data_IF_879298245582
#
_entry.id   IF_879298245582
#
_cell.length_a   1.000
_cell.length_b   1.000
_cell.length_c   1.000
_cell.angle_alpha   90.00
_cell.angle_beta   90.00
_cell.angle_gamma   90.00
#
_symmetry.space_group_name_H-M   'P 1'
#
loop_
_entity.id
_entity.type
_entity.pdbx_description
1 polymer ?
#
# COMPACT_ATOMS: atom_id res chain seq x y z
N UNK A 1 -1.28 15.51 19.72
CA UNK A 1 -0.49 16.44 19.83
C UNK A 1 -0.69 18.02 20.84
N UNK A 2 -1.43 18.02 20.55
CA UNK A 2 -1.86 19.57 21.33
C UNK A 2 -1.97 18.96 22.47
N UNK A 3 -3.33 18.28 22.74
CA UNK A 3 -3.43 17.96 24.48
C UNK A 3 -2.38 17.50 25.32
N UNK A 4 -1.39 16.44 24.72
CA UNK A 4 0.20 16.29 25.39
C UNK A 4 1.00 17.38 25.50
N UNK A 5 0.60 18.26 24.60
CA UNK A 5 1.98 19.41 24.53
C UNK A 5 3.04 18.59 24.35
N UNK A 6 2.88 18.06 22.96
CA UNK A 6 4.38 16.89 22.73
C UNK A 6 5.17 17.76 22.25
N UNK A 7 6.17 17.63 21.93
CA UNK A 7 6.93 18.79 21.08
C UNK A 7 7.12 17.66 19.87
N UNK A 8 6.87 16.19 19.70
CA UNK A 8 6.95 15.43 18.75
C UNK A 8 5.69 14.26 18.66
N UNK A 9 4.86 13.70 17.80
CA UNK A 9 4.19 12.69 18.00
C UNK A 9 4.69 11.49 16.53
N UNK A 10 4.47 10.58 17.04
CA UNK A 10 4.74 9.75 16.34
C UNK A 10 3.49 8.27 16.32
N UNK A 11 2.98 8.35 14.89
CA UNK A 11 1.90 7.69 14.92
C UNK A 11 2.16 5.95 15.20
N UNK A 12 1.90 5.00 15.57
CA UNK A 12 1.98 3.63 16.27
C UNK A 12 0.97 2.96 15.77
N UNK A 13 1.11 1.94 15.30
CA UNK A 13 0.50 0.45 14.88
C UNK A 13 1.14 -0.27 15.27
N UNK A 14 -0.20 -1.29 16.17
CA UNK A 14 -0.16 -2.27 17.25
C UNK A 14 -0.50 -3.25 16.19
N UNK A 15 0.94 -4.39 16.15
CA UNK A 15 0.68 -5.20 14.76
C UNK A 15 0.52 -6.77 15.95
N UNK A 16 -0.41 -7.35 15.50
CA UNK A 16 -0.70 -8.62 15.65
C UNK A 16 0.91 -9.81 15.72
N UNK A 17 0.78 -10.39 17.16
CA UNK A 17 2.20 -10.78 17.65
C UNK A 17 2.40 -11.90 16.54
N UNK A 18 1.64 -12.46 15.44
CA UNK A 18 2.41 -13.50 14.76
C UNK A 18 3.02 -12.76 13.15
N UNK A 19 2.89 -11.19 13.80
CA UNK A 19 3.43 -10.47 12.52
C UNK A 19 5.09 -10.77 11.81
N UNK A 20 5.24 -11.34 11.07
CA UNK A 20 6.37 -11.94 10.54
C UNK A 20 7.12 -10.35 10.18
N UNK A 21 8.71 -10.50 10.16
CA UNK A 21 10.04 -9.69 10.04
C UNK A 21 9.12 -8.09 10.63
N UNK A 22 9.06 -7.76 11.63
CA UNK A 22 8.87 -6.66 12.55
C UNK A 22 10.16 -5.70 12.58
N UNK A 23 11.45 -6.67 12.90
CA UNK A 23 12.84 -6.14 12.65
C UNK A 23 12.74 -5.31 11.20
N UNK A 24 11.77 -5.10 10.22
CA UNK A 24 12.09 -4.33 8.80
C UNK A 24 10.90 -2.67 9.52
N UNK A 25 10.56 -2.73 10.93
CA UNK A 25 10.33 -1.07 11.10
C UNK A 25 11.19 -0.61 12.14
N UNK A 26 10.24 0.30 12.72
CA UNK A 26 10.79 0.97 13.65
C UNK A 26 10.27 0.76 15.00
N UNK A 27 10.80 -0.03 16.14
CA UNK A 27 9.93 -0.42 17.11
C UNK A 27 9.92 0.21 18.42
N UNK A 28 9.05 0.49 18.71
CA UNK A 28 8.31 1.72 19.82
C UNK A 28 7.71 1.26 21.08
N UNK A 29 8.71 1.18 21.84
CA UNK A 29 7.87 1.45 23.45
C UNK A 29 7.53 2.44 24.26
N UNK A 30 5.86 2.47 24.45
CA UNK A 30 5.20 3.73 25.52
C UNK A 30 4.96 3.37 26.81
N UNK A 31 4.94 3.89 27.79
CA UNK A 31 4.67 3.98 28.73
C UNK A 31 3.11 4.58 29.21
N UNK A 32 2.71 3.98 30.27
CA UNK A 32 0.51 4.11 30.29
C UNK A 32 0.20 5.56 29.64
N UNK A 33 1.12 6.95 29.95
CA UNK A 33 0.70 7.81 29.25
C UNK A 33 0.81 8.01 27.75
N UNK A 34 1.14 6.96 27.21
CA UNK A 34 1.39 7.22 25.68
C UNK A 34 2.44 8.05 25.18
N UNK A 35 3.55 8.24 25.87
CA UNK A 35 5.24 8.73 26.19
C UNK A 35 6.16 7.52 25.59
N UNK A 36 7.09 7.84 24.47
CA UNK A 36 7.85 6.92 24.31
C UNK A 36 8.75 6.90 24.88
N UNK A 37 9.40 5.91 25.49
CA UNK A 37 10.36 5.46 26.47
C UNK A 37 11.61 4.64 25.84
N UNK A 38 11.13 4.23 25.02
CA UNK A 38 12.22 3.29 23.44
C UNK A 38 11.79 3.35 22.39
N UNK A 39 12.92 3.54 21.47
CA UNK A 39 13.02 3.56 19.96
C UNK A 39 14.05 2.70 19.39
N UNK A 40 13.95 1.98 18.74
CA UNK A 40 14.80 0.93 17.90
C UNK A 40 14.35 1.10 16.67
N UNK A 41 15.64 1.89 15.79
CA UNK A 41 15.33 1.53 14.34
C UNK A 41 15.47 0.31 13.94
N UNK A 42 14.42 -0.92 13.35
CA UNK A 42 14.86 -1.54 12.30
C UNK A 42 15.80 -2.82 13.16
N UNK A 43 15.64 -3.27 14.53
CA UNK A 43 16.17 -3.96 15.35
C UNK A 43 16.46 -5.59 14.40
N UNK A 44 17.51 -6.07 15.26
CA UNK A 44 17.21 -7.78 14.67
C UNK A 44 16.32 -8.45 15.52
N UNK A 45 16.26 -7.61 17.06
CA UNK A 45 15.26 -8.55 17.28
C UNK A 45 13.89 -7.42 18.02
N UNK A 46 12.88 -7.82 17.62
CA UNK A 46 11.37 -6.70 18.46
C UNK A 46 11.57 -7.03 19.89
N UNK A 47 11.24 -6.37 20.25
CA UNK A 47 10.97 -6.29 21.87
C UNK A 47 9.62 -6.41 22.14
N UNK A 48 8.93 -5.78 21.37
CA UNK A 48 7.38 -5.34 21.28
C UNK A 48 7.07 -5.34 19.92
N UNK A 49 5.35 -5.42 19.62
CA UNK A 49 5.05 -5.60 18.63
C UNK A 49 4.18 -4.13 18.04
N UNK A 50 4.44 -3.09 18.83
CA UNK A 50 4.03 -1.43 18.70
C UNK A 50 5.49 -1.42 17.46
N UNK A 51 5.00 -1.09 16.33
CA UNK A 51 5.96 -0.10 15.62
C UNK A 51 5.58 0.96 14.90
N UNK A 52 6.68 2.11 14.55
CA UNK A 52 6.18 3.22 13.71
C UNK A 52 5.92 3.17 12.52
N UNK A 53 4.50 3.85 12.61
CA UNK A 53 3.90 4.08 11.26
C UNK A 53 4.62 4.77 9.86
N UNK A 54 5.86 5.63 10.19
CA UNK A 54 6.42 6.09 9.53
C UNK A 54 5.32 7.73 9.07
N UNK A 55 4.82 7.94 10.16
CA UNK A 55 4.07 8.97 9.95
C UNK A 55 4.27 10.41 11.69
N UNK A 56 4.38 11.40 11.36
CA UNK A 56 5.07 12.44 12.36
C UNK A 56 4.35 13.35 12.21
N UNK A 57 3.86 14.53 13.80
CA UNK A 57 3.35 15.52 13.76
C UNK A 57 4.75 16.03 14.82
N UNK A 58 4.90 17.36 13.94
CA UNK A 58 5.85 18.25 15.12
C UNK A 58 5.96 19.64 14.48
N UNK A 59 5.78 20.47 14.88
CA UNK A 59 5.88 21.79 15.10
C UNK A 59 7.27 22.59 14.09
N UNK A 60 6.64 23.05 12.61
CA UNK A 60 7.42 23.44 11.92
C UNK A 60 8.65 23.90 12.28
N UNK A 61 8.57 24.95 13.35
CA UNK A 61 9.24 25.55 13.99
C UNK A 61 11.15 24.47 14.37
N UNK A 62 10.45 23.49 15.36
CA UNK A 62 11.30 22.65 15.95
C UNK A 62 11.84 21.76 14.76
N UNK A 63 11.00 21.67 14.09
CA UNK A 63 11.17 20.73 12.89
C UNK A 63 12.83 21.46 12.45
N UNK A 64 12.42 22.48 12.07
CA UNK A 64 13.62 23.20 11.32
C UNK A 64 14.85 23.70 11.54
N UNK A 65 14.47 23.23 13.10
CA UNK A 65 15.78 23.68 14.04
C UNK A 65 16.17 22.28 14.26
N UNK A 66 15.87 21.19 14.59
CA UNK A 66 16.38 19.85 14.49
C UNK A 66 17.24 19.37 13.05
N UNK A 67 16.40 19.68 12.18
CA UNK A 67 17.11 19.60 10.63
C UNK A 67 18.57 20.07 10.63
N UNK A 68 18.14 21.15 10.61
CA UNK A 68 19.48 22.07 10.78
C UNK A 68 20.60 21.96 11.17
N UNK A 69 20.40 21.63 12.70
CA UNK A 69 21.20 21.07 13.55
C UNK A 69 21.92 19.49 13.18
N UNK A 70 21.29 19.18 12.98
CA UNK A 70 21.65 17.68 12.15
C UNK A 70 22.09 17.68 10.89
N UNK A 71 21.70 18.39 9.93
CA UNK A 71 22.89 19.00 8.86
C UNK A 71 23.97 19.62 8.85
N UNK A 72 24.19 20.45 10.25
CA UNK A 72 25.29 20.88 10.38
C UNK A 72 26.18 19.88 10.77
N UNK A 73 25.81 19.08 11.88
CA UNK A 73 26.46 17.95 12.91
C UNK A 73 27.55 16.30 11.14
N UNK A 74 26.50 17.04 10.20
CA UNK A 74 26.67 15.61 9.06
C UNK A 74 26.16 14.49 9.05
N UNK A 75 24.79 14.42 9.78
CA UNK A 75 23.80 13.64 9.99
C UNK A 75 22.46 13.91 9.35
N UNK A 76 21.91 12.71 8.68
CA UNK A 76 21.06 12.59 7.76
C UNK A 76 19.85 11.77 8.08
N UNK A 77 20.17 11.20 9.48
CA UNK A 77 18.78 10.04 9.24
C UNK A 77 17.37 10.88 10.22
N UNK A 78 16.39 10.56 10.08
CA UNK A 78 15.59 11.27 10.87
C UNK A 78 14.95 10.61 11.80
N UNK A 79 15.02 9.10 11.68
CA UNK A 79 15.27 8.24 13.06
C UNK A 79 16.22 8.50 13.88
N UNK A 80 16.94 7.78 13.40
CA UNK A 80 18.05 8.14 14.60
C UNK A 80 18.64 9.13 15.20
N UNK A 81 18.97 10.30 13.90
CA UNK A 81 19.53 11.38 14.37
C UNK A 81 18.54 12.57 14.98
N UNK A 82 17.39 12.10 15.06
CA UNK A 82 16.21 13.43 15.64
C UNK A 82 15.05 12.42 16.48
N UNK A 83 15.11 11.62 16.13
CA UNK A 83 13.74 10.59 16.97
C UNK A 83 14.34 10.18 18.52
N UNK A 84 15.40 8.99 18.07
CA UNK A 84 16.10 8.16 18.87
C UNK A 84 17.05 9.46 19.78
N UNK A 85 17.79 10.31 18.94
CA UNK A 85 18.64 11.21 19.75
C UNK A 85 18.06 11.90 20.70
N UNK A 86 16.70 12.14 20.39
CA UNK A 86 16.49 13.34 21.67
C UNK A 86 15.23 12.82 21.93
N UNK A 87 14.92 11.25 22.04
CA UNK A 87 13.81 11.11 23.20
C UNK A 87 13.95 11.03 24.27
N UNK A 88 15.01 11.17 25.08
CA UNK A 88 15.30 11.53 26.20
C UNK A 88 14.98 13.34 26.82
N UNK A 89 14.83 13.66 25.60
CA UNK A 89 14.99 15.71 26.33
C UNK A 89 14.01 16.10 25.36
N UNK A 90 13.05 15.55 24.52
CA UNK A 90 12.10 16.16 23.75
C UNK A 90 10.93 15.81 24.34
N UNK A 91 9.75 15.99 24.56
CA UNK A 91 8.60 15.37 25.02
C UNK A 91 7.82 14.78 23.64
N UNK A 92 8.27 13.52 23.01
CA UNK A 92 8.01 12.31 22.25
C UNK A 92 6.89 11.23 22.75
N UNK A 93 5.28 11.55 22.03
CA UNK A 93 4.43 10.84 22.44
C UNK A 93 3.98 9.72 21.27
N UNK A 94 3.27 8.46 21.50
CA UNK A 94 3.13 7.70 20.37
C UNK A 94 1.47 7.80 20.30
N UNK A 95 0.65 7.48 19.27
CA UNK A 95 -0.20 7.90 19.01
C UNK A 95 -0.77 6.40 18.43
N UNK A 96 -1.41 5.30 19.32
CA UNK A 96 -2.29 4.31 18.64
C UNK A 96 -3.07 4.92 17.54
N UNK A 97 -3.25 4.59 16.70
CA UNK A 97 -3.69 3.95 15.13
C UNK A 97 -4.68 2.66 15.46
N UNK A 98 -5.66 2.85 15.52
CA UNK A 98 -6.66 1.73 15.49
C UNK A 98 -6.97 1.48 14.50
N UNK A 99 -7.35 2.12 13.19
CA UNK A 99 -7.47 2.20 12.35
C UNK A 99 -6.80 0.84 11.12
N UNK A 100 -7.08 0.40 9.58
CA UNK A 100 -6.53 -0.14 8.80
C UNK A 100 -4.84 0.81 8.29
N UNK A 101 -3.93 0.05 8.53
CA UNK A 101 -2.19 0.68 8.02
C UNK A 101 -1.49 -1.09 7.35
N UNK A 102 -0.94 -0.29 6.28
CA UNK A 102 -0.07 -1.06 5.80
C UNK A 102 0.82 -0.22 5.15
N UNK A 103 2.07 -1.40 5.04
CA UNK A 103 3.61 -0.51 4.61
C UNK A 103 3.57 -0.91 3.22
N UNK A 104 4.22 0.09 2.39
CA UNK A 104 4.29 -0.44 0.98
C UNK A 104 5.81 -0.31 0.07
N UNK A 105 6.74 -1.62 0.79
CA UNK A 105 7.82 -0.78 0.58
C UNK A 105 8.62 -2.22 -0.44
N UNK A 106 7.55 -3.05 -0.86
CA UNK A 106 8.08 -3.76 -1.58
C UNK A 106 6.78 -4.38 -2.72
N UNK A 107 7.00 -5.38 -3.39
CA UNK A 107 6.11 -5.68 -4.78
C UNK A 107 4.68 -6.43 -3.50
N UNK A 108 5.38 -7.34 -3.16
CA UNK A 108 3.98 -8.41 -2.49
C UNK A 108 3.80 -7.58 -1.09
N UNK A 109 4.14 -6.14 -0.78
CA UNK A 109 3.30 -5.53 0.34
C UNK A 109 2.43 -5.17 -0.68
N UNK A 110 2.79 -4.31 -1.72
CA UNK A 110 1.66 -3.37 -2.73
C UNK A 110 0.74 -4.79 -3.54
N UNK A 111 1.23 -5.67 -3.66
CA UNK A 111 0.08 -6.82 -4.39
C UNK A 111 -1.03 -7.40 -3.08
N UNK A 112 -0.54 -7.71 -1.98
CA UNK A 112 -1.11 -7.93 -0.94
C UNK A 112 -2.23 -6.80 -0.10
N UNK A 113 -1.20 -5.77 -0.18
CA UNK A 113 -1.96 -4.22 0.33
C UNK A 113 -3.75 -4.20 -0.49
N UNK A 114 -3.20 -4.00 -2.13
CA UNK A 114 -4.41 -4.21 -3.21
C UNK A 114 -5.25 -4.96 -2.64
N UNK A 115 -4.58 -6.58 -2.64
CA UNK A 115 -5.78 -7.69 -2.44
C UNK A 115 -6.57 -7.42 -1.46
N UNK A 116 -6.34 -7.05 -0.31
CA UNK A 116 -6.93 -6.35 1.11
C UNK A 116 -8.57 -5.85 0.84
N UNK A 117 -8.21 -5.01 -0.70
CA UNK A 117 -9.26 -3.99 -0.85
C UNK A 117 -10.99 -5.53 -1.35
N UNK A 118 -10.19 -6.47 -1.85
CA UNK A 118 -11.66 -7.64 -1.57
C UNK A 118 -11.96 -7.36 -0.56
N UNK A 119 -11.57 -7.91 0.88
CA UNK A 119 -12.06 -7.72 2.02
C UNK A 119 -13.41 -6.21 2.30
N UNK A 120 -14.13 -7.26 2.46
CA UNK A 120 -15.40 -6.16 2.98
C UNK A 120 -14.84 -4.84 3.83
N UNK A 121 -14.76 -5.72 5.05
CA UNK A 121 -14.15 -4.69 6.07
C UNK A 121 -13.32 -4.19 5.49
N UNK A 122 -12.05 -4.07 4.75
CA UNK A 122 -10.92 -2.97 4.56
C UNK A 122 -11.99 -1.87 3.49
N UNK A 123 -13.01 -2.27 2.38
CA UNK A 123 -13.43 -1.30 1.54
C UNK A 123 -14.22 -0.22 2.44
N UNK A 124 -15.44 -1.02 3.40
CA UNK A 124 -16.21 -0.72 4.50
C UNK A 124 -15.81 0.88 5.50
N UNK A 125 -14.12 0.54 5.60
CA UNK A 125 -13.25 1.58 6.87
C UNK A 125 -12.86 2.58 5.66
N UNK A 126 -12.62 2.39 4.42
CA UNK A 126 -12.02 3.77 3.80
C UNK A 126 -13.34 4.34 2.69
N UNK A 127 -14.37 4.02 2.38
CA UNK A 127 -15.27 3.88 1.55
C UNK A 127 -16.45 4.85 2.37
N UNK A 128 -16.74 4.42 3.29
CA UNK A 128 -17.91 4.61 4.45
C UNK A 128 -17.53 5.12 5.48
N UNK A 129 -16.83 4.60 6.38
CA UNK A 129 -16.49 5.39 7.84
C UNK A 129 -15.87 6.67 7.64
N UNK A 130 -14.69 6.54 6.45
CA UNK A 130 -13.54 7.53 6.19
C UNK A 130 -14.19 7.98 4.70
N UNK A 131 -14.86 8.52 4.26
CA UNK A 131 -15.17 9.23 2.95
C UNK A 131 -14.90 10.22 2.80
N UNK A 132 -14.00 11.12 3.19
CA UNK A 132 -12.92 12.55 3.31
C UNK A 132 -11.88 12.20 2.30
N UNK A 133 -11.57 10.62 2.00
CA UNK A 133 -10.72 10.51 1.06
C UNK A 133 -10.73 11.07 -0.24
N UNK A 134 -10.25 12.04 -0.87
CA UNK A 134 -10.45 12.68 -2.46
C UNK A 134 -9.06 12.03 -3.37
N UNK A 135 -9.44 11.66 -4.45
CA UNK A 135 -8.17 11.08 -5.44
C UNK A 135 -8.62 12.13 -6.54
N UNK A 136 -7.88 11.82 -7.94
CA UNK A 136 -8.26 12.11 -8.85
C UNK A 136 -9.37 11.31 -9.20
N UNK A 137 -10.28 11.77 -9.95
CA UNK A 137 -11.60 11.80 -10.99
C UNK A 137 -11.67 11.56 -11.86
N UNK A 138 -11.92 10.59 -12.90
CA UNK A 138 -11.72 11.04 -14.31
C UNK A 138 -12.93 10.79 -14.68
N UNK A 139 -13.46 11.40 -15.89
CA UNK A 139 -15.19 10.98 -16.51
C UNK A 139 -14.75 9.82 -17.21
N UNK A 140 -15.34 8.85 -16.75
CA UNK A 140 -14.85 7.13 -17.72
C UNK A 140 -16.27 6.92 -17.59
N UNK A 141 -16.96 6.03 -18.57
CA UNK A 141 -17.69 5.51 -19.08
C UNK A 141 -18.07 4.18 -17.54
N UNK A 142 -18.75 4.00 -17.45
CA UNK A 142 -19.00 2.24 -16.51
C UNK A 142 -18.58 1.94 -17.24
N UNK A 143 -17.75 0.71 -16.34
CA UNK A 143 -17.28 -0.57 -16.84
C UNK A 143 -18.81 -1.69 -17.76
N UNK A 144 -17.99 -2.04 -18.54
CA UNK A 144 -19.29 -3.06 -19.33
C UNK A 144 -18.75 -4.24 -19.32
N UNK A 145 -19.80 -4.87 -19.02
CA UNK A 145 -20.12 -6.81 -18.75
C UNK A 145 -20.77 -7.22 -20.10
N UNK A 146 -19.82 -7.73 -21.14
CA UNK A 146 -20.54 -8.65 -22.44
C UNK A 146 -21.04 -9.92 -21.90
N UNK A 147 -21.79 -9.96 -22.74
CA UNK A 147 -22.90 -11.77 -22.13
C UNK A 147 -21.66 -12.99 -22.20
N UNK A 148 -21.87 -13.42 -21.53
CA UNK A 148 -20.74 -14.82 -21.12
C UNK A 148 -19.24 -14.55 -19.72
N UNK A 149 -18.93 -13.05 -19.80
CA UNK A 149 -18.33 -12.75 -18.85
C UNK A 149 -19.11 -13.43 -17.12
N UNK A 150 -17.70 -13.41 -16.44
CA UNK A 150 -18.00 -13.90 -15.44
C UNK A 150 -17.29 -13.56 -14.31
N UNK A 151 -17.91 -12.72 -13.30
CA UNK A 151 -16.88 -11.87 -12.38
C UNK A 151 -17.14 -12.16 -10.99
N UNK A 152 -16.25 -12.77 -10.08
CA UNK A 152 -16.16 -12.95 -8.85
C UNK A 152 -15.51 -12.50 -8.13
N UNK A 153 -15.54 -11.91 -6.73
CA UNK A 153 -15.15 -11.39 -5.86
C UNK A 153 -13.98 -10.39 -6.35
N UNK A 154 -14.31 -9.48 -7.35
CA UNK A 154 -13.22 -8.39 -8.04
C UNK A 154 -13.21 -7.37 -7.57
N UNK A 155 -12.71 -6.48 -7.81
CA UNK A 155 -12.86 -4.90 -7.83
C UNK A 155 -12.61 -4.70 -9.47
N UNK A 156 -13.81 -3.84 -9.84
CA UNK A 156 -13.63 -2.98 -11.65
C UNK A 156 -13.76 -2.00 -11.58
N UNK A 157 -12.65 -1.44 -12.14
CA UNK A 157 -12.84 0.47 -11.98
C UNK A 157 -13.23 0.69 -13.48
N UNK A 158 -13.95 2.07 -13.50
CA UNK A 158 -14.24 2.93 -14.56
C UNK A 158 -13.68 2.71 -15.51
N UNK A 159 -14.45 2.42 -16.99
CA UNK A 159 -14.01 2.68 -18.66
C UNK A 159 -13.58 1.15 -18.76
N UNK A 160 -13.34 0.16 -17.69
CA UNK A 160 -13.50 -1.29 -18.19
C UNK A 160 -14.31 -2.08 -19.11
N UNK A 161 -13.81 -2.91 -20.06
CA UNK A 161 -14.66 -4.04 -20.77
C UNK A 161 -14.01 -5.11 -21.37
N UNK A 162 -14.87 -6.10 -20.42
CA UNK A 162 -14.97 -8.11 -19.86
C UNK A 162 -15.73 -8.60 -20.61
N UNK A 163 -15.29 -9.67 -20.96
CA UNK A 163 -15.92 -10.42 -21.98
C UNK A 163 -15.21 -12.13 -21.47
N UNK A 164 -14.30 -12.35 -20.37
CA UNK A 164 -14.08 -13.49 -19.86
C UNK A 164 -14.18 -13.57 -18.84
N UNK A 165 -13.72 -14.45 -17.93
CA UNK A 165 -13.78 -15.14 -16.66
C UNK A 165 -12.96 -13.91 -15.63
N UNK A 166 -13.04 -13.46 -14.79
CA UNK A 166 -12.10 -12.58 -13.42
C UNK A 166 -12.25 -12.93 -12.36
N UNK A 167 -11.73 -13.34 -11.34
CA UNK A 167 -12.15 -14.05 -9.87
C UNK A 167 -10.80 -13.28 -9.30
N UNK A 168 -11.30 -12.96 -7.89
CA UNK A 168 -10.46 -12.65 -7.14
C UNK A 168 -9.07 -11.78 -7.85
N UNK A 169 -9.71 -10.51 -8.25
CA UNK A 169 -8.68 -9.45 -9.28
C UNK A 169 -9.12 -7.89 -9.07
N UNK A 170 -8.54 -7.46 -9.30
CA UNK A 170 -8.46 -5.73 -9.06
C UNK A 170 -8.31 -5.31 -10.78
N UNK A 171 -9.07 -5.08 -11.51
CA UNK A 171 -8.90 -4.25 -12.40
C UNK A 171 -8.97 -2.77 -12.47
N UNK A 172 -7.50 -1.90 -12.81
CA UNK A 172 -7.85 -0.55 -12.45
C UNK A 172 -8.55 -0.07 -14.24
N UNK A 173 -8.63 1.35 -14.27
CA UNK A 173 -9.51 2.13 -15.29
C UNK A 173 -8.64 1.70 -16.69
N UNK A 174 -9.71 1.31 -17.78
CA UNK A 174 -9.58 1.47 -18.88
C UNK A 174 -9.12 -0.14 -19.36
N UNK A 175 -9.36 -0.96 -18.31
CA UNK A 175 -9.00 -2.39 -18.92
C UNK A 175 -9.48 -2.92 -19.43
N UNK A 176 -9.41 -3.62 -21.07
CA UNK A 176 -9.93 -4.83 -22.05
C UNK A 176 -9.64 -6.14 -21.45
N UNK A 177 -10.74 -6.23 -21.07
CA UNK A 177 -10.33 -8.03 -21.17
C UNK A 177 -11.16 -9.01 -22.45
N UNK A 178 -10.24 -9.78 -23.08
CA UNK A 178 -10.92 -10.53 -24.36
C UNK A 178 -12.10 -11.22 -24.31
N UNK A 179 -12.28 -12.04 -24.91
CA UNK A 179 -12.94 -13.32 -25.11
C UNK A 179 -12.46 -14.61 -24.34
N UNK A 180 -12.78 -15.71 -23.72
CA UNK A 180 -12.10 -16.67 -23.00
C UNK A 180 -10.86 -16.42 -22.27
N UNK A 181 -10.92 -15.15 -21.73
CA UNK A 181 -9.64 -15.31 -20.60
C UNK A 181 -9.87 -15.50 -19.73
N UNK A 182 -8.85 -16.02 -18.81
CA UNK A 182 -9.33 -16.37 -17.40
C UNK A 182 -8.08 -15.68 -16.33
N UNK A 183 -8.29 -14.51 -15.97
CA UNK A 183 -8.00 -13.80 -15.03
C UNK A 183 -7.87 -14.45 -13.47
N UNK A 184 -7.31 -14.60 -12.78
CA UNK A 184 -7.57 -14.76 -11.20
C UNK A 184 -5.96 -14.44 -10.17
N UNK A 185 -6.19 -14.01 -9.39
CA UNK A 185 -5.53 -13.81 -7.93
C UNK A 185 -4.32 -12.38 -8.75
N UNK A 186 -4.99 -11.39 -9.36
CA UNK A 186 -3.96 -10.51 -10.07
C UNK A 186 -4.34 -8.85 -10.01
N UNK A 187 -3.52 -8.72 -10.41
CA UNK A 187 -3.76 -6.82 -10.57
C UNK A 187 -3.36 -6.19 -11.60
N UNK A 188 -4.40 -6.03 -12.77
CA UNK A 188 -4.05 -5.22 -13.48
C UNK A 188 -4.81 -3.80 -13.88
N UNK A 189 -3.42 -3.39 -13.93
CA UNK A 189 -2.92 -1.57 -13.96
C UNK A 189 -3.81 -0.83 -15.03
N UNK A 190 -3.74 0.34 -15.52
CA UNK A 190 -4.59 1.37 -16.17
C UNK A 190 -4.24 1.06 -17.50
N UNK A 191 -5.16 0.84 -18.28
CA UNK A 191 -4.99 1.26 -19.97
C UNK A 191 -4.43 -0.59 -20.45
N UNK A 192 -4.63 -1.06 -19.92
CA UNK A 192 -4.05 -2.61 -19.96
C UNK A 192 -5.24 -2.93 -21.54
N UNK A 193 -4.64 -3.60 -22.38
CA UNK A 193 -5.21 -4.61 -23.55
C UNK A 193 -4.69 -5.73 -22.95
N UNK A 194 -6.00 -7.11 -22.79
CA UNK A 194 -5.93 -8.31 -22.81
C UNK A 194 -6.45 -8.80 -24.39
N UNK A 195 -5.54 -9.46 -25.07
CA UNK A 195 -6.35 -10.13 -25.86
C UNK A 195 -7.35 -11.91 -25.57
N UNK A 196 -7.58 -12.03 -26.92
CA UNK A 196 -8.23 -13.30 -26.45
C UNK A 196 -7.73 -14.67 -26.34
N UNK A 197 -8.39 -15.75 -25.36
CA UNK A 197 -7.77 -16.76 -25.20
C UNK A 197 -6.39 -16.70 -24.13
N UNK A 198 -6.63 -15.96 -23.35
CA UNK A 198 -4.93 -15.36 -22.52
C UNK A 198 -5.29 -16.20 -21.04
N UNK A 199 -4.98 -16.38 -20.36
CA UNK A 199 -4.31 -16.66 -18.92
C UNK A 199 -3.23 -15.89 -18.28
N UNK A 200 -3.72 -15.35 -17.25
CA UNK A 200 -2.84 -14.80 -16.60
C UNK A 200 -3.69 -15.23 -14.51
N UNK A 201 -2.59 -15.77 -14.14
CA UNK A 201 -2.78 -16.34 -12.66
C UNK A 201 -2.05 -15.78 -12.14
N UNK A 202 -1.66 -14.90 -10.05
CA UNK A 202 -0.91 -14.52 -9.58
C UNK A 202 0.02 -13.11 -10.20
N UNK A 203 -0.60 -12.10 -10.84
CA UNK A 203 0.35 -11.27 -11.72
C UNK A 203 0.01 -10.17 -11.03
N UNK A 204 0.85 -8.93 -11.37
CA UNK A 204 0.79 -7.60 -11.46
C UNK A 204 0.84 -7.64 -13.34
N UNK A 205 0.10 -6.87 -14.17
CA UNK A 205 0.35 -6.40 -15.88
C UNK A 205 0.53 -5.00 -15.26
N UNK A 206 1.50 -4.50 -15.94
CA UNK A 206 2.00 -3.13 -16.03
C UNK A 206 0.87 -2.46 -16.60
N UNK A 207 0.71 -0.74 -16.59
CA UNK A 207 -0.12 0.34 -17.39
C UNK A 207 0.12 0.33 -18.46
N UNK A 208 -0.78 0.75 -19.13
CA UNK A 208 -0.36 0.87 -20.73
C UNK A 208 0.14 -0.61 -21.41
N UNK A 209 0.10 -1.64 -21.31
CA UNK A 209 0.39 -2.97 -21.57
C UNK A 209 -0.69 -3.72 -22.64
N UNK A 210 0.15 -3.93 -23.79
CA UNK A 210 -0.85 -5.26 -24.64
C UNK A 210 -0.24 -6.75 -24.73
N UNK A 211 -1.05 -7.47 -23.94
CA UNK A 211 -1.07 -9.27 -24.21
C UNK A 211 -1.80 -9.36 -24.82
N UNK A 212 -0.80 -10.02 -25.84
CA UNK A 212 -1.24 -10.89 -26.97
C UNK A 212 -2.32 -12.08 -26.59
N UNK A 213 -3.07 -12.33 -27.52
CA UNK A 213 -3.63 -13.81 -27.81
C UNK A 213 -3.21 -15.08 -27.45
N UNK A 214 -3.88 -15.22 -27.05
CA UNK A 214 -2.91 -17.03 -26.44
C UNK A 214 -2.23 -17.33 -25.27
N UNK A 215 -1.91 -15.70 -25.19
CA UNK A 215 -0.59 -15.93 -24.04
C UNK A 215 -1.23 -16.17 -22.59
N UNK A 216 -0.12 -16.82 -21.89
CA UNK A 216 -0.27 -17.69 -20.39
C UNK A 216 0.85 -16.71 -19.38
N UNK A 217 0.54 -16.30 -18.69
CA UNK A 217 1.41 -15.73 -17.71
C UNK A 217 0.64 -16.08 -15.97
N UNK A 218 1.46 -17.14 -15.31
CA UNK A 218 0.96 -17.72 -13.98
C UNK A 218 2.33 -17.14 -13.77
N UNK A 219 1.95 -16.23 -11.93
CA UNK A 219 2.95 -16.70 -11.09
C UNK A 219 3.23 -17.59 -10.32
N UNK A 220 3.85 -18.03 -9.22
CA UNK A 220 3.73 -18.82 -8.16
C UNK A 220 3.05 -18.55 -6.90
N UNK A 221 2.20 -19.13 -6.44
CA UNK A 221 1.11 -18.90 -5.05
C UNK A 221 2.60 -18.33 -3.90
N UNK A 222 2.58 -17.01 -3.48
CA UNK A 222 3.38 -16.15 -2.59
C UNK A 222 4.66 -15.28 -3.49
N UNK A 223 4.80 -15.24 -4.92
CA UNK A 223 5.48 -14.73 -5.47
C UNK A 223 4.87 -13.94 -6.65
N UNK A 224 4.17 -13.33 -6.86
CA UNK A 224 3.89 -12.60 -7.90
C UNK A 224 4.76 -12.41 -8.95
N UNK A 225 4.28 -12.51 -9.78
CA UNK A 225 4.98 -12.46 -11.66
C UNK A 225 4.40 -10.48 -12.09
N UNK A 226 5.90 -10.35 -12.44
CA UNK A 226 5.59 -8.96 -13.06
C UNK A 226 5.38 -9.69 -14.48
N UNK A 227 4.26 -8.49 -15.20
CA UNK A 227 4.20 -8.73 -16.63
C UNK A 227 4.56 -7.24 -17.21
N UNK A 228 5.14 -7.20 -17.85
CA UNK A 228 6.15 -5.89 -18.57
C UNK A 228 6.24 -6.09 -20.28
N UNK A 229 5.01 -6.25 -21.17
CA UNK A 229 5.16 -6.33 -22.10
C UNK A 229 5.49 -5.16 -23.14
N UNK A 230 6.27 -4.33 -22.92
CA UNK A 230 6.49 -3.48 -23.94
C UNK A 230 6.41 -3.17 -25.18
N UNK A 231 4.90 -2.84 -25.36
CA UNK A 231 4.91 -2.59 -26.49
C UNK A 231 4.75 -1.35 -27.16
N UNK A 232 5.03 -0.99 -28.65
CA UNK A 232 4.84 -0.15 -29.42
C UNK A 232 3.54 0.59 -29.89
N UNK A 233 2.92 -0.10 -29.26
CA UNK A 233 1.15 0.86 -29.29
C UNK A 233 1.48 2.06 -28.54
N UNK A 234 2.02 2.17 -27.52
CA UNK A 234 2.31 3.89 -26.86
C UNK A 234 3.72 4.68 -27.27
N UNK A 235 4.59 4.22 -28.55
CA UNK A 235 5.63 4.83 -28.85
C UNK A 235 5.26 5.97 -29.34
N UNK A 236 5.03 7.16 -29.49
CA UNK A 236 4.41 8.27 -30.10
C UNK A 236 5.93 8.86 -29.98
#
# INVERSE_FOLDING_TARGET
HIEKKADITVVCKEMPEDTPNLSRFGIVKMDDDGRIVDFEEKPLVAQTNTISAGVYIIRRRLLMELIQKAHDEGRNDFVQDILIRYKDVKKIYGYKLDGYWSNIAMIDDYYRTNMDFLKPEVREYFFRQYPGIYSRVEDLPPAKFNPGSDIRNSLISSGCILNGHVENTILFKKVYVGNNCVIKNSIILNDVYIGDNTVIENCIVESRDTIRANSSYIGEPGSVRIVDERNDRYIL
#
